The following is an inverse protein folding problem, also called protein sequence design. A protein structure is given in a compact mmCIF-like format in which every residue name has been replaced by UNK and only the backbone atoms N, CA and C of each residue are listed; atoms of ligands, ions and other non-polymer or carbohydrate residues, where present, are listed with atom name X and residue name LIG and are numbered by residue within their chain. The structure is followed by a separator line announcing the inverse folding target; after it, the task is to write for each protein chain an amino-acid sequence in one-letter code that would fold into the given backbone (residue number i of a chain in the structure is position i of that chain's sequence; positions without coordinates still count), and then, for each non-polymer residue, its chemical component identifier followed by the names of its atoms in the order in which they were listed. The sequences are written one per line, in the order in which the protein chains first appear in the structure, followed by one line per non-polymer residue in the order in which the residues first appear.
data_IF_304920825919
#
_entry.id   IF_304920825919
#
_cell.length_a   1.000
_cell.length_b   1.000
_cell.length_c   1.000
_cell.angle_alpha   90.00
_cell.angle_beta   90.00
_cell.angle_gamma   90.00
#
_symmetry.space_group_name_H-M   'P 1'
#
loop_
_entity.id
_entity.type
_entity.pdbx_description
1 polymer ?
#
# COMPACT_ATOMS: atom_id res chain seq x y z
N UNK A 1 9.51 -3.52 -10.80
CA UNK A 1 10.18 -3.44 -10.23
C UNK A 1 9.82 -2.56 -8.52
N UNK A 2 10.54 -2.81 -7.46
CA UNK A 2 10.24 -2.08 -6.00
C UNK A 2 11.42 -1.52 -5.94
N UNK A 3 10.78 0.20 -6.14
CA UNK A 3 12.01 1.19 -6.01
C UNK A 3 11.12 2.35 -5.27
N UNK A 4 11.94 2.52 -4.14
CA UNK A 4 11.44 4.18 -3.17
C UNK A 4 13.10 4.15 -3.39
N UNK A 5 12.72 6.13 -2.85
CA UNK A 5 14.35 7.11 -2.68
C UNK A 5 13.97 8.23 -1.10
N UNK A 6 14.82 8.39 -0.85
CA UNK A 6 14.95 9.70 -0.07
C UNK A 6 15.76 10.29 -0.15
N UNK A 7 16.11 11.47 0.62
CA UNK A 7 17.75 11.93 0.91
C UNK A 7 18.80 11.10 1.23
N UNK A 8 18.76 10.05 1.84
CA UNK A 8 19.56 9.37 2.54
C UNK A 8 20.41 7.91 1.58
N UNK A 9 19.11 7.08 1.01
CA UNK A 9 19.75 6.12 -0.14
C UNK A 9 18.25 5.87 -1.02
N UNK A 10 18.63 4.69 -1.92
CA UNK A 10 17.66 3.92 -2.68
C UNK A 10 17.55 2.43 -2.23
N UNK A 11 16.68 2.51 -2.37
CA UNK A 11 15.91 1.32 -1.43
C UNK A 11 14.80 0.67 -2.68
N UNK A 12 15.23 -0.78 -2.31
CA UNK A 12 14.55 -1.74 -3.86
C UNK A 12 14.30 -3.08 -3.03
N UNK A 13 13.92 -4.21 -3.96
CA UNK A 13 13.71 -5.93 -3.77
C UNK A 13 14.55 -6.50 -4.92
N UNK A 14 15.63 -7.03 -4.51
CA UNK A 14 16.73 -7.64 -5.40
C UNK A 14 16.10 -9.13 -5.93
N UNK A 15 14.76 -9.46 -5.60
CA UNK A 15 14.15 -10.94 -6.09
C UNK A 15 14.20 -11.41 -4.87
N UNK A 16 15.44 -11.25 -3.45
CA UNK A 16 15.42 -11.92 -2.54
C UNK A 16 15.59 -10.91 -1.19
N UNK A 17 16.18 -10.44 -0.80
CA UNK A 17 16.06 -8.99 0.21
C UNK A 17 15.66 -7.57 -0.27
N UNK A 18 15.34 -6.91 0.56
CA UNK A 18 15.31 -5.57 0.44
C UNK A 18 16.88 -5.39 0.65
N UNK A 19 17.28 -4.31 -0.40
CA UNK A 19 18.99 -3.46 -0.17
C UNK A 19 18.37 -2.26 -0.21
N UNK A 20 19.54 -1.45 0.25
CA UNK A 20 19.48 -0.09 0.49
C UNK A 20 20.99 0.25 -0.11
N UNK A 21 21.10 1.40 -0.91
CA UNK A 21 22.34 1.74 -1.45
C UNK A 21 22.51 3.67 -1.36
N UNK A 22 23.92 3.82 -1.15
CA UNK A 22 23.83 5.43 -0.97
C UNK A 22 23.47 5.93 -2.35
N UNK A 23 23.08 7.00 -2.06
CA UNK A 23 22.23 7.93 -3.75
C UNK A 23 23.14 8.33 -4.13
N UNK A 24 24.10 9.22 -3.52
CA UNK A 24 25.46 9.57 -4.20
C UNK A 24 26.42 9.06 -4.70
N UNK A 25 26.69 7.54 -4.38
CA UNK A 25 28.10 6.71 -4.43
C UNK A 25 27.06 5.89 -5.08
N UNK A 26 25.93 5.23 -4.89
CA UNK A 26 25.53 3.79 -5.58
C UNK A 26 26.14 2.72 -4.75
N UNK A 27 27.23 2.43 -3.48
CA UNK A 27 27.76 1.66 -2.73
C UNK A 27 26.32 0.49 -1.86
N UNK A 28 26.22 -0.16 -2.05
CA UNK A 28 25.47 -0.82 -0.69
C UNK A 28 25.73 -0.69 0.53
N UNK A 29 24.78 -0.13 1.28
CA UNK A 29 24.47 0.33 2.16
C UNK A 29 24.64 -1.03 3.83
N UNK A 30 23.38 -1.68 2.55
CA UNK A 30 22.72 -2.49 4.01
C UNK A 30 21.86 -4.27 2.77
N UNK A 31 22.21 -4.80 3.04
CA UNK A 31 21.40 -5.89 2.33
C UNK A 31 20.28 -6.26 3.93
N UNK A 32 19.01 -6.68 3.73
CA UNK A 32 17.99 -7.52 4.86
C UNK A 32 18.26 -9.06 4.37
N UNK A 33 18.20 -9.65 5.47
CA UNK A 33 17.86 -11.42 5.67
C UNK A 33 16.69 -11.37 4.61
N UNK A 34 16.43 -12.25 3.84
CA UNK A 34 15.29 -12.61 2.81
C UNK A 34 14.07 -12.19 3.12
N UNK A 35 13.38 -11.40 2.54
CA UNK A 35 11.98 -11.24 2.78
C UNK A 35 11.41 -11.69 1.44
N UNK A 36 10.56 -12.61 1.63
CA UNK A 36 9.52 -13.30 0.89
C UNK A 36 8.91 -12.47 -0.34
N UNK A 37 8.88 -13.06 -1.37
CA UNK A 37 7.83 -12.58 -2.41
C UNK A 37 6.80 -13.44 -2.56
N UNK A 38 5.49 -13.00 -2.45
CA UNK A 38 4.20 -13.87 -2.76
C UNK A 38 4.06 -14.50 -4.96
N UNK A 39 3.55 -15.17 -5.21
CA UNK A 39 3.41 -15.26 -6.59
C UNK A 39 2.36 -13.87 -7.10
N UNK A 40 3.15 -13.23 -8.03
CA UNK A 40 1.88 -12.28 -9.28
C UNK A 40 1.20 -12.82 -8.54
N UNK A 41 -0.12 -11.93 -8.92
CA UNK A 41 -1.56 -12.71 -9.44
C UNK A 41 -1.08 -11.30 -10.82
N UNK A 42 -2.78 -11.58 -11.70
CA UNK A 42 -3.29 -11.20 -12.53
C UNK A 42 -2.80 -9.80 -12.58
N UNK A 43 -2.29 -9.47 -14.08
CA UNK A 43 -1.64 -7.88 -14.24
C UNK A 43 -0.64 -7.65 -13.53
N UNK A 44 0.52 -8.83 -13.07
CA UNK A 44 1.43 -8.41 -12.18
C UNK A 44 1.49 -7.07 -11.28
N UNK A 45 0.72 -7.01 -10.63
CA UNK A 45 1.23 -5.93 -9.87
C UNK A 45 2.23 -6.44 -8.60
N UNK A 46 3.46 -6.16 -8.87
CA UNK A 46 4.24 -6.38 -7.86
C UNK A 46 4.53 -5.98 -6.43
N UNK A 47 5.38 -6.69 -5.75
CA UNK A 47 5.71 -6.13 -4.32
C UNK A 47 5.45 -4.57 -4.65
N UNK A 48 5.32 -4.07 -2.90
CA UNK A 48 5.46 -2.83 -2.74
C UNK A 48 6.46 -2.55 -2.13
N UNK A 49 7.17 -1.19 -1.53
CA UNK A 49 8.38 -0.92 -0.98
C UNK A 49 7.96 0.94 -1.17
N UNK A 50 8.03 1.46 0.52
CA UNK A 50 7.84 2.88 0.66
C UNK A 50 9.06 3.26 1.63
N UNK A 51 9.46 4.17 1.66
CA UNK A 51 10.35 4.58 2.83
C UNK A 51 9.50 6.25 2.99
N UNK A 52 9.42 6.21 4.48
CA UNK A 52 9.44 7.17 5.10
C UNK A 52 9.41 7.45 6.46
N UNK A 53 9.53 8.62 7.07
CA UNK A 53 10.41 8.85 8.09
C UNK A 53 11.25 7.82 8.99
N UNK A 54 12.43 7.39 8.09
CA UNK A 54 13.41 7.00 8.61
C UNK A 54 12.93 5.01 8.72
N UNK A 55 11.94 5.00 8.19
CA UNK A 55 11.67 3.62 7.82
C UNK A 55 11.36 2.82 6.18
N UNK A 56 11.45 2.05 6.28
CA UNK A 56 11.52 0.70 4.61
C UNK A 56 10.70 0.41 5.32
N UNK A 57 9.68 0.28 4.63
CA UNK A 57 8.64 -0.97 4.47
C UNK A 57 8.30 -1.68 3.23
N UNK A 58 7.88 -3.11 3.19
CA UNK A 58 8.13 -3.93 2.01
C UNK A 58 6.71 -4.74 2.51
N UNK A 59 6.11 -4.68 1.25
CA UNK A 59 5.11 -5.93 1.35
C UNK A 59 5.05 -6.90 -0.10
N UNK A 60 5.50 -8.16 0.14
CA UNK A 60 6.30 -9.10 -0.56
C UNK A 60 4.89 -9.57 -1.56
N UNK A 61 3.70 -9.47 -0.98
CA UNK A 61 2.87 -10.22 -2.02
C UNK A 61 2.41 -11.41 -1.02
N UNK A 62 2.70 -11.99 -0.32
CA UNK A 62 2.76 -12.95 0.55
C UNK A 62 2.26 -13.46 1.74
N UNK A 63 1.05 -12.27 1.60
CA UNK A 63 0.24 -11.96 3.01
C UNK A 63 1.13 -11.50 4.46
N UNK A 64 2.46 -10.69 3.76
CA UNK A 64 3.16 -10.72 5.08
C UNK A 64 3.47 -8.96 4.84
N UNK A 65 4.17 -7.97 5.59
CA UNK A 65 5.00 -7.15 5.07
C UNK A 65 6.05 -6.76 6.52
N UNK A 66 7.31 -5.95 6.39
CA UNK A 66 8.19 -5.96 7.11
C UNK A 66 8.53 -4.51 7.38
N UNK A 67 8.91 -3.80 7.90
CA UNK A 67 9.56 -2.61 8.13
C UNK A 67 10.91 -2.68 8.31
N UNK A 68 11.64 -1.94 8.10
CA UNK A 68 13.37 -1.78 8.17
C UNK A 68 13.82 -0.91 8.71
N UNK A 69 14.85 -0.72 9.61
CA UNK A 69 15.56 0.89 9.95
C UNK A 69 15.45 1.24 8.69
N UNK A 70 16.00 2.47 8.22
CA UNK A 70 15.83 2.68 6.37
C UNK A 70 17.87 3.13 6.93
N UNK A 71 18.53 3.61 7.74
CA UNK A 71 19.59 3.41 7.84
C UNK A 71 20.83 2.53 8.08
N UNK A 72 20.27 1.57 9.15
CA UNK A 72 20.80 0.72 9.44
C UNK A 72 20.40 -1.30 8.46
N UNK A 73 19.36 -1.42 8.29
CA UNK A 73 18.59 -2.42 7.74
C UNK A 73 17.73 -3.43 8.32
N UNK A 74 18.04 -2.64 10.01
CA UNK A 74 17.57 -3.65 11.13
C UNK A 74 16.15 -3.84 10.99
N UNK A 75 15.38 -4.92 10.68
CA UNK A 75 14.11 -5.71 11.43
C UNK A 75 13.60 -4.81 12.77
N UNK A 76 12.54 -4.03 12.08
CA UNK A 76 11.76 -3.34 13.50
C UNK A 76 10.69 -4.17 13.38
N UNK A 77 9.90 -4.43 12.84
CA UNK A 77 8.83 -5.34 12.90
C UNK A 77 8.58 -6.00 11.50
N UNK A 78 7.39 -6.92 12.32
CA UNK A 78 6.44 -7.79 10.73
C UNK A 78 4.92 -7.86 11.51
N UNK A 79 4.41 -7.79 10.51
CA UNK A 79 2.61 -7.91 10.35
C UNK A 79 2.41 -8.04 9.01
N UNK A 80 0.97 -8.70 9.21
CA UNK A 80 0.29 -9.27 8.14
C UNK A 80 -0.36 -8.32 7.10
N UNK A 81 0.03 -8.27 6.05
CA UNK A 81 -0.50 -7.34 4.63
C UNK A 81 -1.93 -7.97 4.12
N UNK A 82 -2.54 -7.12 4.10
CA UNK A 82 -3.85 -7.20 3.66
C UNK A 82 -3.94 -8.13 1.95
N UNK A 83 -4.67 -9.15 1.83
CA UNK A 83 -5.23 -9.59 0.82
C UNK A 83 -5.31 -8.56 -0.36
N UNK A 84 -4.93 -8.54 -2.02
CA UNK A 84 -6.00 -7.75 -2.63
C UNK A 84 -6.98 -8.48 -3.24
N UNK A 85 -8.21 -8.12 -3.83
CA UNK A 85 -8.76 -9.10 -4.36
C UNK A 85 -8.77 -9.78 -5.49
N UNK A 86 -9.85 -10.37 -6.60
CA UNK A 86 -9.53 -10.57 -7.99
C UNK A 86 -9.06 -9.37 -8.93
N UNK A 87 -7.82 -9.85 -9.09
CA UNK A 87 -7.19 -9.18 -10.15
C UNK A 87 -6.61 -7.19 -9.55
N UNK A 88 -6.59 -6.76 -8.51
CA UNK A 88 -6.59 -5.93 -7.70
C UNK A 88 -5.41 -6.24 -7.05
N UNK A 89 -4.30 -5.20 -6.65
CA UNK A 89 -3.21 -4.63 -6.39
C UNK A 89 -3.29 -4.75 -4.52
N UNK A 90 -2.08 -5.16 -3.68
CA UNK A 90 -2.47 -5.52 -2.63
C UNK A 90 -1.60 -4.16 -2.72
N UNK A 91 -2.25 -3.22 -1.58
CA UNK A 91 -1.49 -1.76 -1.27
C UNK A 91 -1.20 -1.44 -0.17
N UNK A 92 -0.29 -0.65 -0.14
CA UNK A 92 0.65 -0.29 1.31
C UNK A 92 0.84 1.33 0.86
N UNK A 93 0.02 2.16 1.77
CA UNK A 93 -0.13 3.40 1.94
C UNK A 93 0.60 3.83 3.49
N UNK A 94 1.16 5.12 3.60
CA UNK A 94 1.62 5.62 4.68
C UNK A 94 1.53 7.23 4.33
N UNK A 95 0.80 7.22 5.56
CA UNK A 95 0.45 8.65 5.62
C UNK A 95 -0.22 9.42 6.95
N UNK A 96 0.47 9.91 7.90
CA UNK A 96 -0.02 10.51 9.29
C UNK A 96 0.92 9.66 10.20
N UNK A 97 2.09 8.98 9.61
CA UNK A 97 2.91 8.38 10.51
C UNK A 97 2.33 6.94 10.68
N UNK A 98 1.41 7.00 9.89
CA UNK A 98 0.73 5.48 9.57
C UNK A 98 0.54 4.52 8.30
N UNK A 99 0.80 3.22 8.75
CA UNK A 99 0.91 2.55 7.65
C UNK A 99 -0.55 1.52 7.80
N UNK A 100 -0.61 1.58 6.40
CA UNK A 100 -2.43 1.86 5.80
C UNK A 100 -2.36 0.12 4.71
N UNK A 101 -2.98 -0.74 5.48
CA UNK A 101 -3.73 -1.68 4.93
C UNK A 101 -5.42 -2.54 5.09
N UNK A 102 -5.57 -2.58 3.90
CA UNK A 102 -6.90 -2.93 3.84
C UNK A 102 -7.51 -4.41 2.98
N UNK A 103 -7.81 -5.39 3.37
CA UNK A 103 -8.79 -6.83 2.21
C UNK A 103 -9.58 -5.47 1.69
N UNK A 104 -9.47 -6.41 -0.05
CA UNK A 104 -10.68 -6.24 -0.35
C UNK A 104 -11.84 -7.15 0.03
N UNK A 105 -12.86 -6.06 0.42
CA UNK A 105 -14.05 -6.77 0.86
C UNK A 105 -14.53 -8.03 -0.39
N UNK A 106 -14.43 -9.06 0.01
CA UNK A 106 -15.35 -10.04 -0.65
C UNK A 106 -16.03 -11.21 0.04
N UNK A 107 -16.91 -11.83 -0.06
CA UNK A 107 -17.20 -13.07 0.37
C UNK A 107 -16.58 -14.19 1.76
N UNK A 108 -15.27 -13.70 1.74
CA UNK A 108 -14.17 -14.18 2.96
C UNK A 108 -13.68 -12.86 3.42
N UNK A 109 -13.60 -11.69 2.81
CA UNK A 109 -12.39 -10.68 3.46
C UNK A 109 -13.16 -9.61 4.21
N UNK A 110 -12.95 -9.04 5.38
CA UNK A 110 -13.80 -8.02 5.67
C UNK A 110 -13.81 -7.04 5.33
N UNK A 111 -12.63 -6.53 4.35
CA UNK A 111 -12.28 -4.90 4.06
C UNK A 111 -12.18 -4.52 4.83
N UNK A 112 -12.31 -4.20 6.34
CA UNK A 112 -11.14 -3.52 7.45
C UNK A 112 -10.12 -2.95 7.08
N UNK A 113 -9.90 -1.87 7.68
CA UNK A 113 -8.77 -0.66 7.58
C UNK A 113 -8.11 -0.81 8.75
N UNK A 114 -6.72 -1.15 8.27
CA UNK A 114 -5.73 -1.35 9.54
C UNK A 114 -4.68 0.00 9.48
N UNK A 115 -4.56 0.74 10.57
CA UNK A 115 -3.84 1.91 10.17
C UNK A 115 -2.71 1.39 11.47
N UNK A 116 -1.14 1.02 11.38
CA UNK A 116 0.14 0.43 12.18
C UNK A 116 0.76 1.54 12.16
N UNK A 117 1.05 2.02 13.43
CA UNK A 117 2.00 2.80 13.31
C UNK A 117 3.39 2.74 12.66
N UNK A 118 3.79 3.69 12.46
CA UNK A 118 5.26 3.27 11.54
C UNK A 118 6.30 2.70 12.09
N UNK A 119 6.71 3.19 13.38
CA UNK A 119 8.04 2.29 13.61
C UNK A 119 8.02 1.75 14.85
N UNK A 120 6.64 0.68 15.17
CA UNK A 120 6.60 0.16 16.34
C UNK A 120 5.66 -1.04 15.48
N UNK A 121 4.97 -1.00 14.54
CA UNK A 121 4.46 -1.97 14.02
C UNK A 121 2.63 -2.11 14.51
N UNK A 122 2.13 -1.47 15.68
CA UNK A 122 1.02 -1.87 16.49
C UNK A 122 -0.15 -1.18 15.82
N UNK A 123 -1.12 -1.38 16.00
CA UNK A 123 -2.60 -1.23 15.65
C UNK A 123 -2.91 0.35 16.27
N UNK A 124 -2.85 1.38 15.51
CA UNK A 124 -3.66 2.44 16.38
C UNK A 124 -5.47 2.65 16.46
N UNK A 125 -5.31 2.28 14.49
CA UNK A 125 -6.61 2.43 14.39
C UNK A 125 -7.49 1.44 13.87
N UNK A 126 -8.51 1.17 13.42
CA UNK A 126 -8.88 -0.28 12.75
C UNK A 126 -10.42 0.70 12.64
N UNK A 127 -11.44 0.25 11.69
CA UNK A 127 -12.48 0.27 11.29
C UNK A 127 -12.85 -0.24 9.87
N UNK A 128 -14.14 -0.84 9.83
CA UNK A 128 -14.56 -1.48 8.85
C UNK A 128 -15.33 -0.52 7.79
N UNK A 129 -15.15 -0.87 6.69
CA UNK A 129 -15.94 -0.23 5.80
C UNK A 129 -17.71 -0.01 6.21
N UNK A 130 -18.23 0.95 6.02
CA UNK A 130 -19.72 1.30 5.88
C UNK A 130 -20.64 0.66 4.29
N UNK A 131 -19.71 0.76 3.76
CA UNK A 131 -20.69 0.02 2.38
C UNK A 131 -21.14 -1.44 2.47
N UNK A 132 -22.09 -1.78 2.24
CA UNK A 132 -22.63 -3.03 2.40
C UNK A 132 -22.51 -3.61 1.16
N UNK A 133 -22.13 -2.90 -0.20
CA UNK A 133 -22.44 -3.78 -1.34
C UNK A 133 -20.51 -3.74 -1.79
N UNK A 134 -20.41 -4.70 -2.58
CA UNK A 134 -18.91 -5.38 -2.91
C UNK A 134 -19.42 -5.81 -3.91
N UNK A 135 -18.27 -6.23 -4.78
CA UNK A 135 -17.72 -6.98 -6.21
C UNK A 135 -17.00 -7.46 -6.05
N UNK A 136 -16.63 -9.16 -6.70
CA UNK A 136 -15.49 -9.70 -6.79
C UNK A 136 -14.25 -9.29 -7.56
N UNK A 137 -14.77 -8.35 -8.78
CA UNK A 137 -14.12 -7.55 -9.50
C UNK A 137 -14.01 -6.28 -9.50
N UNK A 138 -13.61 -5.77 -8.14
CA UNK A 138 -13.03 -4.62 -7.69
C UNK A 138 -12.23 -3.64 -8.51
N UNK A 139 -11.77 -3.35 -8.30
CA UNK A 139 -10.59 -2.23 -8.79
C UNK A 139 -9.07 -3.07 -9.32
N UNK A 140 -8.65 -2.32 -10.55
CA UNK A 140 -7.28 -3.09 -11.30
C UNK A 140 -6.13 -2.38 -11.28
N UNK A 141 -6.13 -1.04 -10.30
CA UNK A 141 -5.12 -0.47 -10.33
C UNK A 141 -5.15 -0.05 -8.59
N UNK A 142 -3.70 0.33 -8.74
CA UNK A 142 -3.51 0.82 -7.36
C UNK A 142 -3.92 2.26 -6.83
N UNK A 143 -4.56 2.12 -5.50
CA UNK A 143 -5.21 2.89 -4.68
C UNK A 143 -4.20 4.16 -4.29
N UNK A 144 -4.77 5.53 -4.29
CA UNK A 144 -4.12 5.91 -4.08
C UNK A 144 -4.68 7.23 -2.60
N UNK A 145 -3.75 8.12 -2.16
CA UNK A 145 -4.14 8.73 -0.83
C UNK A 145 -4.02 10.41 -1.11
N UNK A 146 -4.15 11.11 -0.35
CA UNK A 146 -4.33 12.38 0.07
C UNK A 146 -4.12 12.42 1.68
N UNK A 147 -3.48 13.80 2.13
CA UNK A 147 -3.59 13.87 3.83
C UNK A 147 -4.94 13.94 4.36
N UNK A 148 -5.82 13.83 4.04
CA UNK A 148 -6.97 13.50 4.34
C UNK A 148 -7.73 12.02 4.30
N UNK A 149 -7.54 11.47 2.73
CA UNK A 149 -8.29 10.51 2.51
C UNK A 149 -7.43 9.77 1.95
N UNK A 150 -8.05 8.38 1.82
CA UNK A 150 -7.61 6.87 1.21
C UNK A 150 -8.89 6.78 -0.13
N UNK A 151 -8.26 6.55 -1.09
CA UNK A 151 -9.21 6.51 -2.63
C UNK A 151 -9.13 5.03 -3.14
N UNK A 152 -9.57 4.11 -2.90
CA UNK A 152 -9.78 2.41 -2.46
C UNK A 152 -10.07 1.83 -3.33
N UNK A 153 -11.23 2.69 -4.16
CA UNK A 153 -12.14 2.24 -5.80
C UNK A 153 -12.66 1.00 -5.33
N UNK A 154 -13.21 0.24 -4.25
CA UNK A 154 -13.98 -0.49 -3.89
C UNK A 154 -15.22 -1.15 -5.22
N UNK A 155 -15.78 0.39 -4.87
CA UNK A 155 -17.12 0.17 -5.48
C UNK A 155 -17.77 0.85 -6.87
N UNK A 156 -16.32 1.89 -7.09
CA UNK A 156 -16.50 3.33 -7.89
C UNK A 156 -14.97 4.16 -7.48
N UNK A 157 -15.17 5.42 -7.14
CA UNK A 157 -14.04 6.01 -6.65
C UNK A 157 -14.69 6.29 -5.10
N UNK A 158 -14.14 5.73 -4.09
CA UNK A 158 -14.27 6.51 -2.99
C UNK A 158 -13.54 6.94 -2.16
N UNK A 159 -13.73 8.27 -1.41
CA UNK A 159 -13.07 8.89 -0.32
C UNK A 159 -12.85 8.61 0.56
N UNK A 160 -12.13 7.74 1.42
CA UNK A 160 -12.05 7.47 2.69
C UNK A 160 -11.88 8.39 3.80
N UNK A 161 -12.33 8.90 4.68
CA UNK A 161 -11.68 9.41 5.72
C UNK A 161 -11.67 9.32 6.83
N UNK A 162 -10.23 8.70 6.77
CA UNK A 162 -9.45 7.93 7.96
C UNK A 162 -9.45 8.73 9.11
N UNK A 163 -9.93 9.91 9.15
CA UNK A 163 -9.84 10.71 10.82
C UNK A 163 -10.99 10.22 11.00
N UNK A 164 -12.68 10.83 10.46
CA UNK A 164 -13.94 10.61 11.07
C UNK A 164 -14.04 8.64 10.37
N UNK A 165 -13.70 8.08 10.10
CA UNK A 165 -14.10 6.32 9.59
C UNK A 165 -15.06 6.70 8.72
N UNK A 166 -15.53 7.34 7.79
CA UNK A 166 -16.42 7.92 7.17
C UNK A 166 -16.03 7.37 5.56
N UNK A 167 -17.23 7.14 4.78
CA UNK A 167 -17.05 6.75 3.42
C UNK A 167 -17.85 7.33 2.61
N UNK A 168 -16.90 8.25 1.67
CA UNK A 168 -17.59 8.90 0.70
C UNK A 168 -17.99 8.11 -0.85
N UNK A 169 -18.90 7.76 -1.49
CA UNK A 169 -18.57 6.98 -2.46
C UNK A 169 -19.46 7.41 -3.80
N UNK A 170 -18.79 7.40 -4.69
CA UNK A 170 -19.33 7.86 -5.98
C UNK A 170 -19.02 6.31 -7.42
N UNK A 171 -20.04 5.70 -7.03
CA UNK A 171 -20.40 4.42 -8.17
C UNK A 171 -20.37 4.92 -9.57
N UNK A 172 -20.77 6.54 -10.38
CA UNK A 172 -20.64 6.65 -11.55
C UNK A 172 -19.77 6.71 -12.15
N UNK A 173 -18.82 6.70 -11.47
CA UNK A 173 -17.05 6.47 -12.06
C UNK A 173 -15.97 5.58 -11.39
N UNK A 174 -15.36 5.37 -12.56
CA UNK A 174 -14.30 3.79 -11.46
C UNK A 174 -13.20 4.61 -12.64
N UNK A 175 -12.09 4.58 -12.03
CA UNK A 175 -10.56 4.12 -12.63
C UNK A 175 -10.60 3.58 -13.82
N UNK A 176 -9.95 3.47 -14.73
CA UNK A 176 -10.06 3.01 -15.92
C UNK A 176 -8.08 1.59 -15.37
N UNK A 177 -8.48 0.41 -16.16
CA UNK A 177 -7.81 -1.02 -15.38
C UNK A 177 -5.79 -0.15 -15.79
N UNK A 178 -5.59 -0.62 -14.37
CA UNK A 178 -3.76 -0.53 -14.57
C UNK A 178 -3.73 0.91 -14.57
N UNK A 179 -4.05 1.46 -15.11
CA UNK A 179 -4.32 3.89 -14.92
C UNK A 179 -4.24 4.23 -13.72
N UNK A 180 -5.67 3.76 -13.13
CA UNK A 180 -6.38 4.18 -12.03
C UNK A 180 -6.81 5.28 -11.89
N UNK A 181 -6.80 6.32 -10.82
CA UNK A 181 -7.36 7.89 -10.74
C UNK A 181 -6.11 8.78 -10.12
N UNK A 182 -6.26 9.81 -10.41
CA UNK A 182 -5.17 10.86 -10.42
C UNK A 182 -5.44 11.99 -8.97
N UNK A 183 -5.74 11.96 -7.86
CA UNK A 183 -5.97 12.99 -6.90
C UNK A 183 -5.00 14.23 -7.14
N UNK A 184 -5.44 15.37 -7.38
CA UNK A 184 -4.69 16.79 -8.31
C UNK A 184 -5.10 17.65 -8.04
N UNK A 185 -4.82 18.96 -7.19
CA UNK A 185 -4.97 19.74 -7.60
C UNK A 185 -6.60 20.43 -7.32
N UNK A 186 -7.10 19.49 -6.34
CA UNK A 186 -8.14 19.55 -5.83
C UNK A 186 -9.71 18.85 -6.55
N UNK A 187 -9.08 18.18 -7.42
CA UNK A 187 -9.80 17.38 -8.63
C UNK A 187 -9.39 16.05 -8.71
N UNK A 188 -10.06 14.96 -9.23
CA UNK A 188 -9.78 13.79 -9.60
C UNK A 188 -9.79 13.14 -10.64
N UNK A 189 -9.13 13.00 -11.23
CA UNK A 189 -8.69 12.70 -12.95
C UNK A 189 -9.01 11.41 -12.65
N UNK A 190 -9.88 10.15 -13.83
CA UNK A 190 -10.01 8.92 -13.59
C UNK A 190 -10.18 9.52 -15.38
N UNK A 191 -9.13 8.59 -15.96
CA UNK A 191 -9.68 8.38 -17.70
C UNK A 191 -10.72 7.77 -17.96
N UNK A 192 -11.06 7.65 -19.14
CA UNK A 192 -12.47 6.64 -19.80
C UNK A 192 -11.92 5.01 -19.52
N UNK A 193 -13.04 4.03 -18.90
CA UNK A 193 -12.74 3.18 -18.66
C UNK A 193 -13.37 2.09 -20.04
#
# INVERSE_FOLDING_TARGET
LTLSANAAGVYFHDGTSVVSLDRKTGEQRWKSEPAGRGKNGSFNFGPKLVVEDGVVIFAGGNREMRAFDAVSGKLLWTAPHARGGYQSPEDLLVIDGKVWSAPTTSGRDSGQFTGRDLKTGEVKVEFSPTVKTYWFHHRCYVAKATDNYLLTSRTGIEFVDFKKKDWDIHHWVRGGCLYGIMPCNGLTYAPPH
#
